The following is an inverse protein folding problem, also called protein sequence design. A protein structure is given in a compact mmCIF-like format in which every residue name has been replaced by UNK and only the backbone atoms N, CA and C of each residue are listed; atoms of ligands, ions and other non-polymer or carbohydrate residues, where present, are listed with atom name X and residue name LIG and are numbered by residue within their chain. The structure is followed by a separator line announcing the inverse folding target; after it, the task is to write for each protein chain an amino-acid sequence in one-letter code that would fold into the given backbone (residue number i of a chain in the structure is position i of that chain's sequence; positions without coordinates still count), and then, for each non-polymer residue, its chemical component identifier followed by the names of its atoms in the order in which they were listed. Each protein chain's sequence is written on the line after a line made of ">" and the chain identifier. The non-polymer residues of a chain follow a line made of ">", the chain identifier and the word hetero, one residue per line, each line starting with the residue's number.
data_IF_618555587259
#
_entry.id   IF_618555587259
#
_cell.length_a   1.000
_cell.length_b   1.000
_cell.length_c   1.000
_cell.angle_alpha   90.00
_cell.angle_beta   90.00
_cell.angle_gamma   90.00
#
_symmetry.space_group_name_H-M   'P 1'
#
loop_
_entity.id
_entity.type
_entity.pdbx_description
1 polymer ?
#
# COMPACT_ATOMS: atom_id res chain seq x y z
N UNK A 1 -5.55 19.42 15.47
CA UNK A 1 -3.97 18.56 15.18
C UNK A 1 -4.16 17.19 15.93
N UNK A 2 -4.89 16.23 15.62
CA UNK A 2 -4.06 15.10 16.34
C UNK A 2 -3.08 14.30 15.28
N UNK A 3 -2.25 14.33 15.28
CA UNK A 3 -1.54 13.52 14.37
C UNK A 3 -0.32 12.96 15.73
N UNK A 4 -1.02 12.39 16.68
CA UNK A 4 -0.37 12.11 17.89
C UNK A 4 -0.83 11.04 18.71
N UNK A 5 0.33 9.64 18.75
CA UNK A 5 -0.16 8.16 19.19
C UNK A 5 -0.84 7.25 18.77
N UNK A 6 -0.25 6.51 17.96
CA UNK A 6 -0.62 4.86 18.43
C UNK A 6 -1.56 3.94 17.38
N UNK A 7 -1.62 4.45 15.67
CA UNK A 7 -2.17 3.55 15.47
C UNK A 7 -0.93 2.70 14.99
N UNK A 8 -0.46 1.92 16.05
CA UNK A 8 -0.01 0.60 15.68
C UNK A 8 -0.90 -0.38 15.50
N UNK A 9 -0.83 -0.52 14.37
CA UNK A 9 -1.46 -1.31 12.95
C UNK A 9 -1.46 -2.86 13.76
N UNK A 10 -2.08 -3.09 14.68
CA UNK A 10 -2.33 -4.40 15.54
C UNK A 10 -1.56 -5.74 14.60
N UNK A 11 -0.30 -5.98 15.15
CA UNK A 11 0.14 -6.44 14.56
C UNK A 11 -0.14 -8.17 13.73
N UNK A 12 -1.32 -8.58 14.37
CA UNK A 12 -2.04 -9.21 14.32
C UNK A 12 -2.53 -9.54 12.84
N UNK A 13 -3.02 -8.18 12.49
CA UNK A 13 -3.96 -8.09 11.29
C UNK A 13 -3.11 -7.46 9.96
N UNK A 14 -2.12 -7.95 9.43
CA UNK A 14 -1.62 -7.74 8.13
C UNK A 14 -2.51 -6.69 7.57
N UNK A 15 -1.80 -5.61 7.05
CA UNK A 15 -2.90 -4.99 5.66
C UNK A 15 -3.63 -5.27 4.95
N UNK A 16 -4.29 -6.15 4.84
CA UNK A 16 -4.90 -6.45 3.99
C UNK A 16 -5.13 -5.53 2.76
N UNK A 17 -6.23 -5.36 1.72
CA UNK A 17 -6.77 -4.58 0.68
C UNK A 17 -8.08 -3.97 1.45
N UNK A 18 -7.85 -4.09 2.80
CA UNK A 18 -8.81 -3.30 3.27
C UNK A 18 -8.59 -1.47 4.48
N UNK A 19 -7.39 -1.33 4.12
CA UNK A 19 -7.19 -0.14 5.00
C UNK A 19 -5.90 0.19 3.77
N UNK A 20 -6.07 1.46 4.15
CA UNK A 20 -4.67 2.36 3.37
C UNK A 20 -3.52 1.89 4.46
N UNK A 21 -2.25 1.48 3.98
CA UNK A 21 -0.67 1.61 3.89
C UNK A 21 -0.89 3.20 4.48
N UNK A 22 0.37 3.39 5.35
CA UNK A 22 0.79 4.73 5.89
C UNK A 22 1.98 4.51 4.89
N UNK A 23 2.29 5.98 4.28
CA UNK A 23 3.13 6.14 2.89
C UNK A 23 4.88 5.61 3.40
N UNK A 24 5.39 5.52 5.01
CA UNK A 24 6.42 4.69 5.18
C UNK A 24 6.72 3.17 4.90
N UNK A 25 5.17 2.76 4.84
CA UNK A 25 4.39 1.23 4.93
C UNK A 25 5.07 0.85 3.69
N UNK A 26 3.93 1.93 2.99
CA UNK A 26 4.43 1.79 1.32
C UNK A 26 5.69 1.86 0.67
N UNK A 27 6.60 2.44 1.28
CA UNK A 27 7.83 2.79 0.95
C UNK A 27 8.75 1.28 1.43
N UNK A 28 8.46 0.99 2.15
CA UNK A 28 8.76 -0.60 2.58
C UNK A 28 8.81 -1.24 1.75
N UNK A 29 7.07 -1.61 1.43
CA UNK A 29 6.62 -2.63 0.49
C UNK A 29 7.72 -2.40 -0.76
N UNK A 30 7.62 -1.20 -1.43
CA UNK A 30 7.72 -0.86 -2.96
C UNK A 30 10.03 -1.44 -2.93
N UNK A 31 10.58 -0.95 -1.65
CA UNK A 31 11.97 -1.65 -1.04
C UNK A 31 11.83 -3.06 -1.51
N UNK A 32 10.92 -3.90 -0.23
CA UNK A 32 11.04 -5.24 -0.79
C UNK A 32 10.34 -5.79 -1.84
N UNK A 33 9.86 -5.22 -2.56
CA UNK A 33 9.21 -5.85 -3.49
C UNK A 33 8.70 -4.82 -5.14
N UNK A 34 10.27 -4.63 -5.44
CA UNK A 34 10.29 -3.45 -6.34
C UNK A 34 9.30 -3.70 -7.97
N UNK A 35 8.94 -4.84 -7.86
CA UNK A 35 8.55 -5.54 -9.52
C UNK A 35 6.87 -5.73 -9.14
N UNK A 36 6.58 -5.46 -7.49
CA UNK A 36 5.18 -5.58 -7.29
C UNK A 36 4.76 -6.86 -8.13
N UNK A 37 5.19 -8.14 -7.37
CA UNK A 37 5.00 -9.40 -7.64
C UNK A 37 4.30 -10.48 -6.55
N UNK A 38 4.68 -9.75 -5.41
CA UNK A 38 4.31 -10.13 -4.01
C UNK A 38 2.96 -9.54 -3.26
N UNK A 39 1.84 -10.10 -3.38
CA UNK A 39 0.44 -9.30 -2.86
C UNK A 39 0.79 -7.88 -4.06
N UNK A 40 -0.13 -8.21 -4.63
CA UNK A 40 -0.40 -6.92 -5.74
C UNK A 40 -1.39 -5.76 -4.79
N UNK A 41 -1.36 -4.56 -4.63
CA UNK A 41 -2.53 -3.64 -3.90
C UNK A 41 -2.67 -4.36 -2.26
N UNK A 42 -1.53 -4.64 -1.74
CA UNK A 42 -1.25 -4.33 -0.22
C UNK A 42 -1.76 -3.58 -0.05
N UNK A 43 -2.96 -2.79 0.95
CA UNK A 43 -2.72 -1.60 2.18
C UNK A 43 -3.47 -0.09 1.30
N UNK A 44 -3.71 -1.01 -0.13
CA UNK A 44 -4.72 -0.10 -1.07
C UNK A 44 -3.68 0.73 -2.13
N UNK A 45 -2.47 -0.11 -2.09
CA UNK A 45 -1.68 0.09 -3.50
C UNK A 45 -1.73 -0.01 -4.67
N UNK A 46 -0.81 -0.26 -5.29
CA UNK A 46 -1.58 -0.63 -6.82
C UNK A 46 -1.22 -2.00 -7.07
N UNK A 47 -2.37 -2.40 -7.74
CA UNK A 47 -2.16 -3.82 -8.41
C UNK A 47 -1.50 -4.14 -9.54
N UNK A 48 -0.78 -3.52 -10.12
CA UNK A 48 -0.17 -3.18 -11.38
C UNK A 48 1.35 -3.62 -11.22
N UNK A 49 2.02 -4.21 -11.81
CA UNK A 49 3.68 -4.50 -11.90
C UNK A 49 4.68 -3.42 -11.94
N UNK A 50 5.15 -3.31 -11.01
CA UNK A 50 6.37 -2.05 -10.72
C UNK A 50 5.30 -0.81 -10.67
N UNK A 51 4.65 -0.99 -9.96
CA UNK A 51 3.37 0.15 -8.61
C UNK A 51 3.31 1.25 -10.22
N UNK A 52 2.38 0.75 -11.11
CA UNK A 52 1.89 1.77 -11.96
C UNK A 52 0.63 2.15 -11.32
N UNK A 53 0.81 3.31 -11.41
CA UNK A 53 -0.21 3.86 -11.00
C UNK A 53 -1.56 3.83 -12.19
N UNK A 54 -3.09 3.39 -11.36
CA UNK A 54 -4.53 3.59 -12.54
C UNK A 54 -4.33 4.91 -12.49
N UNK A 55 -3.94 5.95 -13.37
CA UNK A 55 -4.33 7.35 -14.51
C UNK A 55 -5.41 6.98 -14.87
N UNK A 56 -6.91 8.16 -13.94
CA UNK A 56 -8.26 7.78 -14.41
C UNK A 56 -8.69 7.90 -16.16
N UNK A 57 -7.22 8.64 -16.55
CA UNK A 57 -7.32 8.65 -18.40
C UNK A 57 -7.48 7.29 -18.80
N UNK A 58 -7.62 5.93 -18.43
CA UNK A 58 -8.48 4.90 -19.07
C UNK A 58 -9.83 4.29 -19.18
N UNK A 59 -10.21 5.38 -18.72
CA UNK A 59 -11.21 5.22 -19.39
C UNK A 59 -11.90 4.74 -20.81
N UNK A 60 -11.91 3.23 -21.28
CA UNK A 60 -12.65 3.42 -22.73
C UNK A 60 -14.26 2.65 -22.48
#
# INVERSE_FOLDING_TARGET
>A
HMQARGAQYPAEHNVGHLYKAPETLTRFYRQNDPTNSMNPGIGKTSKRKFWQENTPDETH
#
